data_IF_246930699086
#
_entry.id   IF_246930699086
#
_cell.length_a   1.000
_cell.length_b   1.000
_cell.length_c   1.000
_cell.angle_alpha   90.00
_cell.angle_beta   90.00
_cell.angle_gamma   90.00
#
_symmetry.space_group_name_H-M   'P 1'
#
loop_
_entity.id
_entity.type
_entity.pdbx_description
1 polymer ?
#
# COMPACT_ATOMS: atom_id res chain seq x y z
N UNK A 1 -0.78 -12.96 38.41
CA UNK A 1 -1.90 -12.21 37.67
C UNK A 1 -1.40 -11.73 36.28
N UNK A 2 -2.21 -12.40 35.36
CA UNK A 2 -1.43 -12.20 33.94
C UNK A 2 -1.75 -10.56 33.50
N UNK A 3 -0.63 -10.33 33.14
CA UNK A 3 -0.28 -8.91 32.74
C UNK A 3 -0.56 -9.27 31.13
N UNK A 4 -2.07 -8.72 30.67
CA UNK A 4 -2.11 -8.83 29.31
C UNK A 4 -1.49 -7.67 28.56
N UNK A 5 -0.12 -8.16 27.83
CA UNK A 5 0.58 -7.22 27.21
C UNK A 5 -0.04 -6.98 25.96
N UNK A 6 -0.81 -6.05 25.66
CA UNK A 6 -2.09 -5.86 24.11
C UNK A 6 -0.54 -5.66 23.47
N UNK A 7 -0.24 -6.86 22.94
CA UNK A 7 1.04 -6.09 21.39
C UNK A 7 0.43 -5.32 21.06
N UNK A 8 1.41 -4.28 21.28
CA UNK A 8 0.65 -2.31 20.40
C UNK A 8 1.64 -2.88 19.08
N UNK A 9 0.51 -3.10 18.14
CA UNK A 9 0.17 -2.86 17.10
C UNK A 9 0.55 -2.18 16.36
N UNK A 10 1.59 -1.28 15.92
CA UNK A 10 1.81 0.41 15.18
C UNK A 10 1.44 0.53 13.77
N UNK A 11 1.06 -0.58 13.46
CA UNK A 11 0.46 -0.49 11.65
C UNK A 11 -0.79 -0.10 11.94
N UNK A 12 -1.37 -0.94 12.99
CA UNK A 12 -2.89 -0.75 13.63
C UNK A 12 -2.85 0.85 13.66
N UNK A 13 -2.44 1.30 14.78
CA UNK A 13 -2.33 2.47 15.60
C UNK A 13 -2.38 3.61 13.95
N UNK A 14 -1.21 3.86 13.21
CA UNK A 14 -1.37 4.69 12.38
C UNK A 14 -2.22 4.25 11.20
N UNK A 15 -3.17 3.26 10.97
CA UNK A 15 -4.31 2.99 10.45
C UNK A 15 -5.43 3.58 10.60
N UNK A 16 -5.54 3.63 12.35
CA UNK A 16 -6.54 4.49 13.02
C UNK A 16 -6.00 6.17 12.93
N UNK A 17 -4.86 6.29 12.74
CA UNK A 17 -4.66 7.98 12.94
C UNK A 17 -5.24 8.39 11.51
N UNK A 18 -4.64 7.78 10.23
CA UNK A 18 -5.01 7.69 8.83
C UNK A 18 -6.58 7.88 8.93
N UNK A 19 -7.45 7.36 9.62
CA UNK A 19 -9.11 7.11 9.35
C UNK A 19 -9.90 8.20 10.21
N UNK A 20 -9.14 8.65 11.26
CA UNK A 20 -9.62 10.18 11.49
C UNK A 20 -9.26 11.36 10.47
N UNK A 21 -8.38 11.57 9.77
CA UNK A 21 -7.90 12.41 9.14
C UNK A 21 -8.54 12.27 7.79
N UNK A 22 -9.33 13.26 7.39
CA UNK A 22 -10.52 13.17 6.16
C UNK A 22 -9.43 13.31 4.76
N UNK A 23 -8.22 13.64 5.19
CA UNK A 23 -7.69 13.49 3.20
C UNK A 23 -7.21 12.11 3.05
N UNK A 24 -6.42 12.00 4.44
CA UNK A 24 -6.27 10.37 4.46
C UNK A 24 -6.97 9.25 4.59
N UNK A 25 -8.13 9.34 4.97
CA UNK A 25 -9.34 8.60 5.09
C UNK A 25 -9.69 8.26 3.94
N UNK A 26 -9.70 9.70 2.97
CA UNK A 26 -10.79 9.68 1.45
C UNK A 26 -9.63 8.67 0.35
N UNK A 27 -8.24 9.37 0.49
CA UNK A 27 -7.69 8.39 -0.37
C UNK A 27 -7.13 7.48 -0.30
N UNK A 28 -7.20 7.16 1.04
CA UNK A 28 -6.98 5.55 0.97
C UNK A 28 -8.05 4.91 0.82
N UNK A 29 -9.21 5.12 0.93
CA UNK A 29 -10.36 4.57 0.49
C UNK A 29 -10.20 4.46 -1.24
N UNK A 30 -10.09 5.24 -1.60
CA UNK A 30 -9.79 5.46 -3.32
C UNK A 30 -8.61 4.62 -3.74
N UNK A 31 -7.45 4.57 -2.93
CA UNK A 31 -6.78 3.66 -3.91
C UNK A 31 -7.05 2.13 -3.82
N UNK A 32 -7.66 1.85 -2.25
CA UNK A 32 -7.86 0.67 -1.84
C UNK A 32 -9.33 -0.26 -2.86
N UNK A 33 -10.07 0.80 -2.97
CA UNK A 33 -11.25 0.67 -4.00
C UNK A 33 -10.64 0.44 -5.40
N UNK A 34 -9.76 1.37 -6.01
CA UNK A 34 -8.59 0.84 -7.46
C UNK A 34 -8.11 -0.05 -7.44
N UNK A 35 -7.43 -1.15 -6.40
CA UNK A 35 -7.50 -2.15 -6.41
C UNK A 35 -7.52 -3.77 -5.96
N UNK A 36 -8.80 -3.41 -6.05
CA UNK A 36 -9.64 -4.41 -5.61
C UNK A 36 -10.77 -4.69 -6.30
N UNK A 37 -11.17 -3.25 -6.87
CA UNK A 37 -12.32 -3.35 -8.35
C UNK A 37 -11.74 -4.56 -9.01
N UNK A 38 -12.88 -5.90 -9.66
CA UNK A 38 -12.70 -6.47 -10.73
C UNK A 38 -12.63 -5.67 -11.90
N UNK A 39 -11.74 -6.16 -13.02
CA UNK A 39 -11.38 -5.95 -14.28
C UNK A 39 -11.93 -6.87 -15.00
N UNK A 40 -12.92 -6.56 -16.25
CA UNK A 40 -13.35 -7.52 -16.94
C UNK A 40 -12.26 -7.27 -18.27
N UNK A 41 -11.36 -7.09 -18.20
CA UNK A 41 -10.44 -7.03 -19.29
C UNK A 41 -8.84 -7.19 -18.92
N UNK A 42 -8.58 -6.99 -17.70
CA UNK A 42 -7.20 -6.77 -17.35
C UNK A 42 -6.70 -7.82 -16.16
N UNK A 43 -7.51 -8.93 -15.92
CA UNK A 43 -7.42 -9.81 -14.72
C UNK A 43 -7.77 -9.51 -13.60
N UNK A 44 -6.95 -9.67 -12.27
CA UNK A 44 -7.47 -9.83 -10.74
C UNK A 44 -7.85 -8.40 -10.44
N UNK A 45 -7.45 -7.18 -10.93
CA UNK A 45 -7.55 -6.12 -10.73
C UNK A 45 -6.97 -5.14 -11.85
N UNK A 46 -7.75 -3.78 -12.41
CA UNK A 46 -6.82 -2.98 -13.42
C UNK A 46 -5.53 -2.14 -12.28
N UNK A 47 -4.28 -3.12 -12.65
CA UNK A 47 -3.58 -2.56 -12.22
C UNK A 47 -2.88 -1.28 -12.41
N UNK A 48 -2.75 -0.33 -13.86
CA UNK A 48 -3.08 1.11 -14.21
C UNK A 48 -3.65 1.95 -13.31
N UNK A 49 -4.55 1.89 -12.81
CA UNK A 49 -5.39 2.47 -12.61
C UNK A 49 -5.56 2.14 -10.88
N UNK A 50 -5.12 1.01 -10.27
CA UNK A 50 -4.51 0.98 -9.20
C UNK A 50 -3.40 1.60 -8.34
N UNK A 51 -2.35 1.44 -9.91
CA UNK A 51 -0.81 2.24 -10.07
C UNK A 51 -0.72 4.08 -9.45
N UNK A 52 -2.02 4.44 -10.09
CA UNK A 52 -2.62 5.64 -10.61
C UNK A 52 -3.20 6.63 -8.79
N UNK A 53 -3.76 5.79 -8.58
CA UNK A 53 -4.44 5.95 -7.11
C UNK A 53 -3.49 5.75 -6.05
N UNK A 54 -2.35 5.00 -6.34
CA UNK A 54 -1.31 4.39 -5.17
C UNK A 54 -0.67 6.33 -5.13
N UNK A 55 -0.02 6.72 -6.05
CA UNK A 55 0.63 7.66 -6.57
C UNK A 55 0.02 8.93 -6.13
N UNK A 56 -1.03 9.12 -6.31
CA UNK A 56 -1.73 10.14 -5.48
C UNK A 56 -1.98 10.49 -3.78
N UNK A 57 -1.96 8.88 -3.52
CA UNK A 57 -2.15 8.93 -1.94
C UNK A 57 -0.74 9.43 -1.50
N UNK A 58 0.40 8.58 -2.06
CA UNK A 58 2.00 9.38 -1.45
C UNK A 58 1.95 10.43 -1.75
N UNK A 59 1.53 10.96 -2.24
CA UNK A 59 1.49 12.24 -3.25
C UNK A 59 1.06 13.65 -2.39
N UNK A 60 -0.11 13.18 -2.32
CA UNK A 60 -1.22 14.12 -1.58
C UNK A 60 -1.20 14.15 0.07
N UNK A 61 -1.20 13.00 0.65
CA UNK A 61 -0.97 12.83 2.11
C UNK A 61 0.50 12.84 2.86
N UNK A 62 0.24 13.94 3.91
CA UNK A 62 1.50 13.80 4.56
C UNK A 62 2.16 12.85 4.82
N UNK A 63 3.55 12.65 4.83
CA UNK A 63 4.50 11.88 5.19
C UNK A 63 4.41 11.38 6.41
N UNK A 64 3.67 12.13 7.65
CA UNK A 64 3.66 11.49 9.10
C UNK A 64 2.78 10.45 9.13
N UNK A 65 1.92 10.65 8.08
CA UNK A 65 0.81 9.74 7.85
C UNK A 65 1.35 8.30 7.52
N UNK A 66 2.03 8.44 5.61
CA UNK A 66 1.68 8.00 4.72
C UNK A 66 3.63 6.87 5.38
N UNK A 67 4.05 7.35 6.08
CA UNK A 67 5.45 6.52 6.72
C UNK A 67 4.98 5.83 7.86
N UNK A 68 4.18 6.52 8.38
CA UNK A 68 3.86 5.33 9.59
C UNK A 68 3.00 4.33 9.29
N UNK A 69 2.12 4.37 8.38
CA UNK A 69 1.49 3.36 7.47
C UNK A 69 2.29 2.56 6.85
N UNK A 70 3.66 2.80 6.25
CA UNK A 70 4.59 1.96 5.26
C UNK A 70 5.50 1.25 6.32
N UNK A 71 6.12 1.95 6.95
CA UNK A 71 7.23 1.60 7.80
C UNK A 71 7.35 1.44 9.42
N UNK A 72 5.69 1.06 9.66
CA UNK A 72 5.59 0.96 11.09
C UNK A 72 6.20 -0.18 11.43
N UNK A 73 7.14 -0.34 12.96
CA UNK A 73 7.88 -1.26 13.13
C UNK A 73 6.59 -2.78 13.61
N UNK A 74 7.02 -3.89 13.85
CA UNK A 74 6.44 -5.25 13.53
C UNK A 74 7.29 -6.37 15.16
N UNK A 75 6.47 -6.73 15.72
CA UNK A 75 7.12 -7.88 16.62
C UNK A 75 6.57 -9.09 16.45
N UNK A 76 5.04 -8.94 15.54
CA UNK A 76 4.28 -10.51 15.57
C UNK A 76 3.85 -10.69 13.61
N UNK A 77 3.33 -11.73 13.66
CA UNK A 77 3.53 -12.04 11.85
C UNK A 77 1.80 -11.20 11.54
N UNK A 78 1.04 -11.04 12.27
CA UNK A 78 -0.14 -9.99 12.14
C UNK A 78 0.43 -8.96 11.73
N UNK A 79 0.89 -7.76 12.52
CA UNK A 79 1.64 -6.76 12.42
C UNK A 79 2.19 -6.86 11.01
N UNK A 80 3.32 -7.84 10.80
CA UNK A 80 3.80 -7.52 9.46
C UNK A 80 3.10 -7.63 8.18
N UNK A 81 1.57 -8.58 8.37
CA UNK A 81 0.91 -9.28 7.25
C UNK A 81 0.41 -7.66 7.10
N UNK A 82 -0.72 -6.67 8.32
CA UNK A 82 -1.10 -5.56 8.17
C UNK A 82 -0.16 -4.49 6.81
N UNK A 83 1.43 -4.59 7.71
CA UNK A 83 2.36 -3.90 7.06
C UNK A 83 2.44 -3.91 5.17
N UNK A 84 2.58 -5.70 4.90
CA UNK A 84 2.36 -5.96 3.46
C UNK A 84 0.91 -5.34 2.73
N UNK A 85 0.08 -5.57 3.58
CA UNK A 85 -0.99 -5.21 2.63
C UNK A 85 -1.26 -4.08 2.78
N UNK A 86 -0.58 -2.38 2.82
CA UNK A 86 -0.73 -1.04 3.24
C UNK A 86 -0.81 -1.28 1.47
N UNK A 87 -0.52 -1.77 0.61
CA UNK A 87 -0.14 -1.10 -0.34
C UNK A 87 -1.07 -2.52 -1.65
N UNK A 88 -2.00 -2.97 -1.17
CA UNK A 88 -2.43 -4.08 -2.22
C UNK A 88 -1.46 -5.00 -2.87
N UNK A 89 -0.63 -5.78 -2.58
CA UNK A 89 0.19 -6.31 -3.22
C UNK A 89 -0.38 -7.17 -4.16
N UNK A 90 -1.32 -7.94 -4.11
CA UNK A 90 -1.97 -8.62 -4.90
C UNK A 90 -2.31 -8.04 -6.45
N UNK A 91 -2.50 -6.56 -6.12
CA UNK A 91 -2.55 -6.00 -7.24
C UNK A 91 -1.28 -5.04 -8.17
N UNK A 92 -0.82 -4.44 -6.94
CA UNK A 92 0.16 -3.29 -7.39
C UNK A 92 1.68 -3.99 -7.50
N UNK A 93 1.87 -4.97 -7.25
CA UNK A 93 2.96 -5.65 -6.69
C UNK A 93 3.27 -6.95 -7.16
N UNK A 94 2.45 -7.94 -7.00
CA UNK A 94 2.52 -9.59 -7.05
C UNK A 94 2.27 -9.92 -8.95
N UNK A 95 3.16 -10.44 -9.89
CA UNK A 95 2.61 -10.49 -11.20
C UNK A 95 3.14 -12.32 -11.27
N UNK A 96 3.03 -12.90 -12.41
CA UNK A 96 3.31 -14.33 -12.81
C UNK A 96 4.34 -14.06 -13.10
N UNK A 97 5.18 -13.29 -13.68
CA UNK A 97 6.52 -13.93 -14.24
C UNK A 97 7.43 -12.78 -13.37
N UNK A 98 8.64 -12.69 -13.21
CA UNK A 98 9.36 -12.23 -12.28
C UNK A 98 10.60 -11.45 -13.51
N UNK A 99 10.24 -10.66 -14.19
CA UNK A 99 11.41 -10.24 -14.86
C UNK A 99 12.79 -9.75 -13.95
N UNK A 100 14.09 -9.84 -14.26
CA UNK A 100 15.24 -9.44 -13.69
C UNK A 100 15.12 -8.15 -13.34
N UNK A 101 15.74 -7.18 -12.64
CA UNK A 101 15.74 -6.03 -12.26
C UNK A 101 16.28 -5.24 -12.96
N UNK A 102 17.42 -5.40 -13.95
CA UNK A 102 17.97 -4.61 -15.43
C UNK A 102 16.74 -4.27 -16.22
N UNK A 103 16.26 -5.29 -16.42
CA UNK A 103 15.06 -5.27 -17.67
C UNK A 103 13.82 -4.19 -16.63
N UNK A 104 13.41 -4.32 -15.64
CA UNK A 104 12.64 -3.55 -15.10
C UNK A 104 13.01 -1.89 -14.54
N UNK A 105 14.31 -2.06 -14.63
CA UNK A 105 15.00 -0.30 -14.66
C UNK A 105 15.38 0.11 -15.67
N UNK A 106 15.09 -0.46 -17.16
CA UNK A 106 15.03 -0.42 -18.31
C UNK A 106 13.27 0.51 -18.80
N UNK A 107 12.70 -0.31 -18.47
CA UNK A 107 11.36 0.22 -18.33
C UNK A 107 10.66 1.46 -17.57
N UNK A 108 11.35 1.74 -16.75
CA UNK A 108 11.33 2.94 -15.84
C UNK A 108 11.92 4.03 -16.24
N UNK A 109 13.21 3.94 -16.84
CA UNK A 109 13.92 4.54 -17.35
C UNK A 109 13.43 5.24 -18.71
N UNK A 110 12.32 4.44 -19.41
CA UNK A 110 11.10 5.02 -20.50
C UNK A 110 10.26 5.59 -19.82
N UNK A 111 9.78 5.34 -18.68
CA UNK A 111 8.71 6.41 -18.09
C UNK A 111 9.16 7.60 -17.68
N UNK A 112 7.93 8.85 -17.90
CA UNK A 112 8.89 10.33 -17.20
C UNK A 112 8.13 10.53 -15.85
N UNK A 113 7.52 9.51 -15.30
CA UNK A 113 7.02 9.03 -14.12
C UNK A 113 8.20 8.34 -12.99
N UNK A 114 8.56 7.61 -13.61
CA UNK A 114 9.31 6.44 -12.77
C UNK A 114 10.53 6.61 -12.83
N UNK A 115 11.69 7.63 -14.09
CA UNK A 115 12.78 7.81 -13.96
C UNK A 115 13.29 8.71 -12.88
#
# INVERSE_FOLDING_TARGET
SEVGMTTVNRCLDAAKACNVDETCQKLRTEYVSACIAPSARAGPCNRARCNKALRKFFDRVPPDYTHELLFCPCSDTACAERRRQTIVPACSYEEREKPNCLAQLRVCEADYVCK
#
